data_IF_650971265002
#
_entry.id   IF_650971265002
#
_cell.length_a   1.000
_cell.length_b   1.000
_cell.length_c   1.000
_cell.angle_alpha   90.00
_cell.angle_beta   90.00
_cell.angle_gamma   90.00
#
_symmetry.space_group_name_H-M   'P 1'
#
loop_
_entity.id
_entity.type
_entity.pdbx_description
1 polymer ?
#
# COMPACT_ATOMS: atom_id res chain seq x y z
N UNK A 1 6.57 -6.98 5.05
CA UNK A 1 7.06 -6.90 5.90
C UNK A 1 7.34 -5.93 6.88
N UNK A 2 7.91 -4.96 6.91
CA UNK A 2 8.86 -4.06 7.23
C UNK A 2 7.46 -3.36 8.29
N UNK A 3 6.68 -2.41 7.82
CA UNK A 3 5.24 -2.28 7.92
C UNK A 3 4.50 -2.63 9.58
N UNK A 4 4.52 -4.24 9.04
CA UNK A 4 3.99 -5.25 10.26
C UNK A 4 4.29 -5.19 11.51
N UNK A 5 5.87 -5.25 11.59
CA UNK A 5 6.72 -4.98 12.81
C UNK A 5 7.11 -4.12 13.06
N UNK A 6 7.09 -2.83 12.47
CA UNK A 6 7.59 -1.71 13.30
C UNK A 6 6.76 -1.02 14.36
N UNK A 7 7.31 -0.23 15.28
CA UNK A 7 6.37 0.31 16.27
C UNK A 7 6.58 1.44 16.25
N UNK A 8 7.37 2.51 15.26
CA UNK A 8 7.32 3.90 14.90
C UNK A 8 6.41 4.32 13.67
N UNK A 9 5.79 5.31 14.15
CA UNK A 9 4.22 5.85 12.99
C UNK A 9 5.28 6.12 12.13
N UNK A 10 6.17 7.19 12.08
CA UNK A 10 6.50 7.42 10.90
C UNK A 10 7.39 6.50 9.80
N UNK A 11 8.01 5.14 10.72
CA UNK A 11 8.35 4.18 9.62
C UNK A 11 7.39 3.69 9.26
N UNK A 12 6.43 3.24 9.31
CA UNK A 12 5.18 2.52 9.06
C UNK A 12 4.40 3.95 7.67
N UNK A 13 4.47 4.82 8.20
CA UNK A 13 3.80 5.64 7.12
C UNK A 13 4.67 5.63 5.51
N UNK A 14 6.08 5.90 5.98
CA UNK A 14 7.02 5.89 5.15
C UNK A 14 7.15 4.51 4.19
N UNK A 15 6.69 3.76 4.92
CA UNK A 15 6.65 2.17 4.34
C UNK A 15 5.66 2.17 3.23
N UNK A 16 4.58 2.35 3.74
CA UNK A 16 3.03 2.16 3.22
C UNK A 16 3.06 3.72 1.95
N UNK A 17 3.35 4.69 1.92
CA UNK A 17 3.72 5.63 1.08
C UNK A 17 4.51 5.28 0.27
N UNK A 18 5.87 4.19 0.50
CA UNK A 18 6.27 3.44 -0.57
C UNK A 18 5.60 2.44 -1.16
N UNK A 19 4.52 1.79 -0.27
CA UNK A 19 4.14 0.35 -0.92
C UNK A 19 2.87 0.94 -1.86
N UNK A 20 2.51 2.16 -1.76
CA UNK A 20 1.39 2.93 -2.51
C UNK A 20 1.98 3.53 -3.80
N UNK A 21 3.24 4.60 -3.93
CA UNK A 21 3.95 4.55 -5.03
C UNK A 21 4.24 2.99 -5.87
N UNK A 22 4.85 2.19 -5.18
CA UNK A 22 5.35 0.77 -6.28
C UNK A 22 3.80 0.24 -6.32
N UNK A 23 3.24 0.25 -6.13
CA UNK A 23 1.59 -0.30 -6.60
C UNK A 23 0.70 -0.22 -7.01
N UNK A 24 1.01 1.28 -7.02
CA UNK A 24 0.05 2.20 -8.30
C UNK A 24 0.71 1.86 -9.75
N UNK A 25 0.01 1.02 -10.31
CA UNK A 25 0.13 0.59 -11.79
C UNK A 25 -0.59 2.01 -12.35
N UNK A 26 0.43 3.27 -13.24
CA UNK A 26 0.09 3.48 -13.97
C UNK A 26 -0.94 3.98 -14.63
N UNK A 27 -2.36 3.50 -15.12
CA UNK A 27 -3.07 3.93 -16.12
C UNK A 27 -3.36 5.13 -16.33
N UNK A 28 -4.22 5.20 -17.59
CA UNK A 28 -4.23 6.53 -17.84
C UNK A 28 -5.20 7.53 -16.70
N UNK A 29 -4.96 8.48 -16.18
CA UNK A 29 -4.67 9.55 -15.00
C UNK A 29 -6.66 9.02 -14.63
N UNK A 30 -7.47 8.40 -15.39
CA UNK A 30 -9.07 8.25 -14.32
C UNK A 30 -8.45 6.95 -14.04
N UNK A 31 -7.93 5.82 -14.61
CA UNK A 31 -8.07 4.55 -14.36
C UNK A 31 -6.64 4.12 -13.34
N UNK A 32 -6.05 4.58 -12.76
CA UNK A 32 -5.21 4.21 -11.29
C UNK A 32 -5.57 3.01 -10.86
N UNK A 33 -4.91 2.26 -10.68
CA UNK A 33 -5.31 0.90 -9.72
C UNK A 33 -4.49 0.63 -8.62
N UNK A 34 -4.61 0.04 -7.39
CA UNK A 34 -3.73 -0.32 -6.37
C UNK A 34 -3.20 -1.75 -6.44
N UNK A 35 -2.60 -1.85 -7.08
CA UNK A 35 -2.30 -4.28 -6.67
C UNK A 35 -0.89 -3.92 -6.66
N UNK A 36 -0.90 -4.73 -5.81
CA UNK A 36 0.45 -5.44 -5.10
C UNK A 36 0.93 -6.35 -6.06
N UNK A 37 2.32 -6.15 -6.61
CA UNK A 37 3.12 -7.17 -6.96
C UNK A 37 4.30 -7.92 -6.50
N UNK A 38 4.37 -9.11 -6.91
CA UNK A 38 5.63 -9.98 -6.00
C UNK A 38 6.78 -9.18 -6.07
N UNK A 39 7.47 -8.76 -7.21
CA UNK A 39 8.42 -7.53 -7.25
C UNK A 39 8.17 -6.38 -8.07
N UNK A 40 8.77 -4.91 -7.60
CA UNK A 40 8.93 -4.04 -8.03
C UNK A 40 10.86 -3.66 -8.72
N UNK A 41 11.08 -3.46 -9.60
CA UNK A 41 12.38 -2.86 -9.92
C UNK A 41 12.58 -1.51 -9.01
N UNK A 42 13.68 -1.60 -8.19
CA UNK A 42 14.08 -0.23 -7.44
C UNK A 42 13.93 1.05 -8.21
N UNK A 43 14.75 1.24 -8.81
CA UNK A 43 14.91 2.17 -10.30
C UNK A 43 14.00 2.48 -10.81
N UNK A 44 13.45 1.48 -11.13
CA UNK A 44 12.44 1.24 -12.34
C UNK A 44 10.90 0.57 -11.75
N UNK A 45 10.14 1.31 -11.37
CA UNK A 45 8.86 0.77 -10.35
C UNK A 45 7.58 -0.23 -11.47
N UNK A 46 7.91 0.49 -12.98
CA UNK A 46 7.06 0.37 -14.17
C UNK A 46 7.48 -1.73 -14.19
N UNK A 47 8.60 -2.02 -13.97
CA UNK A 47 8.68 -3.29 -13.96
C UNK A 47 8.69 -4.43 -13.14
N UNK A 48 7.36 -4.93 -13.18
CA UNK A 48 7.10 -5.73 -12.11
C UNK A 48 7.08 -7.29 -12.42
N UNK A 49 6.94 -8.07 -11.59
CA UNK A 49 6.66 -9.73 -11.62
C UNK A 49 5.34 -9.56 -11.01
N UNK A 50 4.68 -10.46 -11.87
CA UNK A 50 3.34 -10.95 -11.13
C UNK A 50 2.13 -9.76 -11.18
N UNK A 51 1.87 -9.29 -12.63
CA UNK A 51 1.17 -7.96 -12.41
C UNK A 51 -0.34 -7.90 -11.48
N UNK A 52 -1.03 -9.08 -11.24
CA UNK A 52 -2.07 -9.63 -10.01
C UNK A 52 -1.43 -10.66 -9.18
N UNK A 53 -0.69 -10.24 -7.84
CA UNK A 53 -0.91 -11.35 -7.05
C UNK A 53 -1.83 -11.22 -5.71
N UNK A 54 -2.81 -11.83 -5.73
CA UNK A 54 -3.69 -12.18 -4.97
C UNK A 54 -3.34 -11.92 -3.35
N UNK A 55 -2.24 -13.11 -2.78
CA UNK A 55 -1.90 -12.97 -1.76
C UNK A 55 -0.87 -11.97 -0.91
N UNK A 56 -0.43 -11.33 -1.87
CA UNK A 56 0.31 -9.72 -1.84
C UNK A 56 -0.98 -8.40 -1.59
N UNK A 57 -2.08 -8.64 -2.29
CA UNK A 57 -3.38 -8.24 -2.40
C UNK A 57 -4.10 -8.19 -0.52
N UNK A 58 -3.89 -9.87 -0.63
CA UNK A 58 -4.60 -9.83 1.03
C UNK A 58 -4.01 -9.09 2.10
N UNK A 59 -2.66 -9.65 1.86
CA UNK A 59 -1.58 -8.84 3.42
C UNK A 59 -1.57 -7.69 3.19
N UNK A 60 -1.87 -6.91 2.42
CA UNK A 60 -1.55 -5.53 2.40
C UNK A 60 -3.23 -5.01 3.25
N UNK A 61 -4.01 -5.44 2.47
CA UNK A 61 -5.43 -5.61 3.04
C UNK A 61 -5.27 -5.51 4.67
N UNK A 62 -5.40 -6.67 4.90
CA UNK A 62 -4.82 -7.05 6.43
C UNK A 62 -3.91 -5.54 7.07
N UNK A 63 -2.74 -5.46 6.52
CA UNK A 63 -2.02 -3.90 6.96
C UNK A 63 -3.06 -3.13 7.40
N UNK A 64 -3.66 -2.67 6.63
CA UNK A 64 -3.97 -1.43 6.19
C UNK A 64 -5.83 -1.71 7.69
N UNK A 65 -6.33 -3.09 7.29
CA UNK A 65 -7.48 -3.36 8.49
C UNK A 65 -6.86 -2.86 10.17
N UNK A 66 -5.83 -3.86 10.33
CA UNK A 66 -4.55 -3.36 11.69
C UNK A 66 -4.59 -2.23 11.60
N UNK A 67 -3.42 -1.44 11.07
CA UNK A 67 -3.71 -0.21 11.18
C UNK A 67 -4.46 1.08 11.71
N UNK A 68 -5.73 0.43 11.13
CA UNK A 68 -7.07 1.23 11.18
C UNK A 68 -7.26 1.39 12.64
N UNK A 69 -7.80 -0.47 12.82
CA UNK A 69 -8.15 -0.64 14.21
C UNK A 69 -7.45 -0.02 15.71
N UNK A 70 -6.36 -0.46 15.43
CA UNK A 70 -4.97 0.13 16.57
C UNK A 70 -4.72 1.37 16.46
N UNK A 71 -4.96 2.32 15.28
CA UNK A 71 -4.90 3.68 15.75
C UNK A 71 -5.79 4.53 15.11
N UNK A 72 -7.49 4.06 15.78
CA UNK A 72 -8.63 4.86 15.48
C UNK A 72 -8.98 6.19 15.53
N UNK A 73 -7.94 6.79 16.68
CA UNK A 73 -8.01 8.46 16.41
C UNK A 73 -6.90 9.36 15.80
N UNK A 74 -6.38 8.39 15.54
CA UNK A 74 -4.65 8.75 14.39
C UNK A 74 -5.10 9.22 12.69
N UNK A 75 -6.04 10.57 12.35
CA UNK A 75 -5.87 10.82 11.44
C UNK A 75 -4.92 10.90 9.86
N UNK A 76 -4.16 10.55 10.41
CA UNK A 76 -3.00 9.67 9.19
C UNK A 76 -3.31 8.49 8.40
N UNK A 77 -3.89 7.54 9.72
CA UNK A 77 -4.04 6.25 8.81
C UNK A 77 -5.61 6.08 8.63
N UNK A 78 -6.39 7.63 8.99
CA UNK A 78 -7.52 7.57 8.06
C UNK A 78 -7.76 7.84 6.82
N UNK A 79 -7.01 8.92 6.39
CA UNK A 79 -6.31 9.56 4.94
C UNK A 79 -6.22 8.46 4.07
N UNK A 80 -4.66 7.41 4.76
CA UNK A 80 -4.44 6.21 3.88
C UNK A 80 -5.19 5.28 3.69
N UNK A 81 -6.29 5.08 4.94
CA UNK A 81 -7.42 4.17 4.22
C UNK A 81 -8.30 4.50 3.34
N UNK A 82 -8.64 5.69 2.86
CA UNK A 82 -9.52 6.31 2.01
C UNK A 82 -8.95 6.57 0.70
N UNK A 83 -7.30 6.41 1.03
CA UNK A 83 -6.72 6.82 -0.53
C UNK A 83 -6.73 5.04 -0.96
N UNK A 84 -6.68 4.27 -0.22
CA UNK A 84 -6.81 3.03 -0.40
C UNK A 84 -8.30 2.12 -1.23
N UNK A 85 -9.34 2.74 -0.24
CA UNK A 85 -10.81 2.64 -0.90
C UNK A 85 -11.05 3.32 -1.95
N UNK A 86 -10.37 4.16 -2.09
CA UNK A 86 -10.32 5.53 -3.52
C UNK A 86 -9.67 4.18 -4.79
N UNK A 87 -8.74 3.54 -4.63
CA UNK A 87 -8.34 2.80 -5.33
C UNK A 87 -8.45 1.28 -6.21
N UNK A 88 -9.76 0.97 -5.29
CA UNK A 88 -10.38 -0.12 -5.43
C UNK A 88 -11.45 0.22 -6.25
#
# INVERSE_FOLDING_TARGET
MQAWSATSKDEIIECLQRLIVLATIKGNISNSYLVMNESAGVNYPQYTTRGWFAWANGLFGELIIKLTEYHESDYRYKALAEIVKQGF
#
